data_IF_602560546952
#
_entry.id   IF_602560546952
#
_cell.length_a   1.000
_cell.length_b   1.000
_cell.length_c   1.000
_cell.angle_alpha   90.00
_cell.angle_beta   90.00
_cell.angle_gamma   90.00
#
_symmetry.space_group_name_H-M   'P 1'
#
loop_
_entity.id
_entity.type
_entity.pdbx_description
1 polymer ?
#
# COMPACT_ATOMS: atom_id res chain seq x y z
N UNK A 1 6.00 -49.38 -52.18
CA UNK A 1 7.80 -48.36 -51.71
C UNK A 1 7.36 -46.84 -51.46
N UNK A 2 7.47 -46.69 -50.29
CA UNK A 2 6.62 -45.64 -49.96
C UNK A 2 7.15 -45.63 -48.16
N UNK A 3 8.26 -45.62 -47.61
CA UNK A 3 8.99 -45.37 -46.58
C UNK A 3 9.53 -44.31 -46.17
N UNK A 4 9.91 -43.87 -47.46
CA UNK A 4 11.23 -42.67 -46.85
C UNK A 4 10.16 -41.31 -46.44
N UNK A 5 9.14 -41.06 -46.55
CA UNK A 5 8.08 -40.15 -46.51
C UNK A 5 7.71 -40.16 -45.30
N UNK A 6 7.49 -41.18 -44.57
CA UNK A 6 6.97 -40.74 -43.13
C UNK A 6 8.21 -40.62 -42.39
N UNK A 7 9.30 -41.40 -42.88
CA UNK A 7 10.61 -40.79 -41.87
C UNK A 7 10.80 -39.36 -41.79
N UNK A 8 10.96 -39.02 -43.09
CA UNK A 8 10.67 -37.43 -43.35
C UNK A 8 9.66 -36.59 -42.48
N UNK A 9 8.41 -36.79 -42.47
CA UNK A 9 7.56 -35.85 -41.84
C UNK A 9 7.89 -36.42 -39.62
N UNK A 10 7.92 -37.87 -39.74
CA UNK A 10 8.54 -37.81 -38.26
C UNK A 10 9.25 -37.00 -37.95
N UNK A 11 10.94 -36.80 -38.66
CA UNK A 11 12.21 -35.93 -37.88
C UNK A 11 11.59 -34.49 -38.43
N UNK A 12 10.65 -33.92 -39.32
CA UNK A 12 10.30 -32.32 -39.28
C UNK A 12 9.36 -32.33 -38.00
N UNK A 13 8.55 -32.93 -37.59
CA UNK A 13 7.96 -33.07 -36.36
C UNK A 13 8.83 -32.49 -35.29
N UNK A 14 9.56 -33.53 -34.94
CA UNK A 14 10.83 -34.01 -33.93
C UNK A 14 11.52 -32.41 -33.62
N UNK A 15 12.00 -32.15 -35.15
CA UNK A 15 12.69 -30.62 -35.06
C UNK A 15 12.17 -29.33 -34.45
N UNK A 16 10.17 -29.44 -34.96
CA UNK A 16 9.92 -28.61 -34.67
C UNK A 16 9.25 -28.34 -32.88
N UNK A 17 9.17 -29.79 -32.41
CA UNK A 17 9.15 -29.80 -30.88
C UNK A 17 10.24 -29.19 -30.31
N UNK A 18 11.21 -29.36 -30.98
CA UNK A 18 12.41 -29.07 -30.40
C UNK A 18 12.89 -27.74 -30.24
N UNK A 19 12.73 -27.20 -31.36
CA UNK A 19 12.47 -25.69 -31.83
C UNK A 19 11.69 -25.00 -30.86
N UNK A 20 10.40 -25.35 -30.87
CA UNK A 20 9.70 -24.73 -30.02
C UNK A 20 9.73 -24.41 -28.11
N UNK A 21 10.53 -25.91 -27.95
CA UNK A 21 10.89 -25.87 -26.63
C UNK A 21 12.26 -25.18 -25.96
N UNK A 22 13.08 -25.00 -27.15
CA UNK A 22 13.80 -24.25 -26.91
C UNK A 22 13.70 -22.66 -27.33
N UNK A 23 13.03 -22.28 -27.59
CA UNK A 23 12.29 -20.51 -27.87
C UNK A 23 11.66 -20.16 -26.58
N UNK A 24 11.57 -20.96 -26.28
CA UNK A 24 10.42 -20.52 -24.70
C UNK A 24 11.27 -20.86 -23.59
N UNK A 25 12.49 -21.08 -23.36
CA UNK A 25 13.86 -21.29 -22.28
C UNK A 25 14.63 -19.76 -22.26
N UNK A 26 14.48 -19.26 -22.78
CA UNK A 26 15.53 -18.11 -22.85
C UNK A 26 14.48 -16.39 -22.18
N UNK A 27 13.93 -16.60 -21.28
CA UNK A 27 13.44 -14.66 -20.23
C UNK A 27 12.70 -15.15 -18.69
N UNK A 28 13.47 -15.70 -18.31
CA UNK A 28 12.80 -16.16 -16.65
C UNK A 28 14.17 -16.09 -15.90
N UNK A 29 15.32 -15.09 -16.10
CA UNK A 29 16.85 -15.31 -15.10
C UNK A 29 17.55 -13.77 -15.37
N UNK A 30 16.45 -12.57 -14.92
CA UNK A 30 17.14 -11.49 -14.38
C UNK A 30 16.74 -11.72 -13.05
N UNK A 31 17.59 -11.86 -12.17
CA UNK A 31 17.50 -11.90 -10.25
C UNK A 31 16.70 -10.39 -10.43
N UNK A 32 15.70 -10.77 -9.64
CA UNK A 32 14.52 -9.75 -9.48
C UNK A 32 15.35 -8.79 -8.26
N UNK A 33 16.41 -8.31 -8.16
CA UNK A 33 16.95 -6.96 -7.37
C UNK A 33 15.91 -6.28 -6.47
N UNK A 34 15.78 -6.76 -5.52
CA UNK A 34 14.73 -5.68 -4.86
C UNK A 34 14.95 -3.93 -4.79
N UNK A 35 14.97 -3.32 -4.77
CA UNK A 35 15.60 -1.65 -5.21
C UNK A 35 15.44 -1.21 -3.76
N UNK A 36 16.06 0.15 -3.71
CA UNK A 36 16.44 0.75 -2.59
C UNK A 36 15.19 1.44 -2.04
N UNK A 37 14.67 1.44 -0.84
CA UNK A 37 13.59 2.11 -0.43
C UNK A 37 13.82 3.94 -0.99
N UNK A 38 12.48 4.73 -0.84
CA UNK A 38 12.41 5.75 -0.86
C UNK A 38 12.12 6.54 0.25
N UNK A 39 12.65 7.69 0.70
CA UNK A 39 11.96 8.36 2.01
C UNK A 39 10.62 8.03 2.93
N UNK A 40 9.98 8.03 2.09
CA UNK A 40 8.43 7.66 2.08
C UNK A 40 7.99 6.35 2.21
N UNK A 41 8.45 5.70 1.80
CA UNK A 41 8.07 4.11 1.18
C UNK A 41 8.47 3.35 2.09
N UNK A 42 7.18 2.90 2.60
CA UNK A 42 7.28 1.19 3.13
C UNK A 42 7.91 0.32 2.85
N UNK A 43 9.04 -0.28 3.36
CA UNK A 43 10.07 -1.57 3.61
C UNK A 43 9.58 -2.40 3.41
N UNK A 44 8.27 -2.99 4.85
CA UNK A 44 7.71 -3.87 5.09
C UNK A 44 6.33 -3.64 5.65
N UNK A 45 5.50 -4.54 5.02
CA UNK A 45 4.02 -4.81 5.87
C UNK A 45 3.48 -6.37 6.05
N UNK A 46 3.05 -6.39 7.39
CA UNK A 46 2.84 -8.02 7.69
C UNK A 46 0.86 -7.69 7.67
N UNK A 47 0.29 -9.14 6.33
CA UNK A 47 -0.64 -9.20 6.64
C UNK A 47 -1.21 -10.81 6.68
N UNK A 48 -2.15 -11.02 7.42
CA UNK A 48 -2.66 -12.70 7.74
C UNK A 48 -1.49 -13.53 7.94
N UNK A 49 -0.42 -12.81 8.49
CA UNK A 49 0.84 -13.77 8.92
C UNK A 49 1.61 -13.80 7.80
N UNK A 50 1.43 -13.21 6.29
CA UNK A 50 1.80 -12.85 5.31
C UNK A 50 2.98 -11.78 5.28
N UNK A 51 4.13 -12.40 5.05
CA UNK A 51 5.43 -10.54 5.33
C UNK A 51 5.66 -10.61 3.55
N UNK A 52 5.25 -9.12 3.69
CA UNK A 52 5.79 -8.43 2.27
C UNK A 52 6.71 -7.47 2.73
N UNK A 53 7.82 -7.84 1.38
CA UNK A 53 9.12 -6.67 1.39
C UNK A 53 9.49 -6.56 0.65
N UNK A 54 9.32 -5.34 0.55
CA UNK A 54 8.93 -4.38 -1.01
C UNK A 54 10.78 -3.84 -1.49
N UNK A 55 11.70 -3.13 -0.79
CA UNK A 55 12.72 -2.74 -0.64
C UNK A 55 13.59 -2.47 0.37
N UNK A 56 14.89 -2.64 -0.14
CA UNK A 56 16.02 -2.71 0.55
C UNK A 56 15.97 -1.04 1.52
N UNK A 57 16.19 -1.23 3.10
CA UNK A 57 16.97 0.25 3.33
C UNK A 57 18.14 0.79 3.08
N UNK A 58 18.31 2.01 3.12
CA UNK A 58 20.00 2.22 2.68
C UNK A 58 20.78 1.89 3.37
N UNK A 59 22.13 1.70 2.53
CA UNK A 59 23.23 1.27 2.77
C UNK A 59 22.72 -0.52 3.18
N UNK A 60 21.97 -1.10 2.38
CA UNK A 60 21.91 -2.58 2.26
C UNK A 60 21.35 -2.73 4.39
N UNK A 61 20.73 -1.87 4.78
CA UNK A 61 20.37 -2.65 5.98
C UNK A 61 19.19 -3.06 5.94
N UNK A 62 18.83 -4.13 6.71
CA UNK A 62 17.42 -4.80 6.64
C UNK A 62 16.48 -3.84 6.95
N UNK A 63 15.22 -4.29 6.89
CA UNK A 63 13.90 -3.16 7.32
C UNK A 63 13.78 -3.72 8.85
N UNK A 64 14.03 -2.22 9.65
CA UNK A 64 13.42 -2.14 11.17
C UNK A 64 12.26 -3.18 11.60
N UNK A 65 12.18 -3.40 12.57
CA UNK A 65 11.06 -4.02 13.00
C UNK A 65 10.46 -3.53 14.42
N UNK A 66 11.01 -2.58 14.86
CA UNK A 66 11.04 -1.99 16.01
C UNK A 66 9.73 -0.53 15.59
N UNK A 67 9.23 -0.61 17.03
CA UNK A 67 7.72 0.10 17.07
C UNK A 67 7.87 1.82 16.76
N UNK A 68 9.51 2.22 16.58
CA UNK A 68 9.53 3.77 16.58
C UNK A 68 9.67 3.74 14.72
N UNK A 69 9.74 2.89 14.55
CA UNK A 69 9.78 2.88 12.55
C UNK A 69 8.46 2.29 11.70
N UNK A 70 7.21 2.04 13.15
CA UNK A 70 5.76 1.37 12.47
C UNK A 70 5.35 2.69 12.34
N UNK A 71 4.12 3.07 11.29
CA UNK A 71 3.06 3.84 10.82
C UNK A 71 2.03 2.29 10.63
N UNK A 72 0.92 3.24 11.00
CA UNK A 72 -0.31 2.52 10.93
C UNK A 72 -1.43 3.00 9.91
N UNK A 73 -1.99 2.78 8.77
CA UNK A 73 -2.74 3.34 8.16
C UNK A 73 -3.67 2.06 7.01
N UNK A 74 -4.68 2.64 7.38
CA UNK A 74 -5.91 1.35 6.86
C UNK A 74 -6.25 0.03 7.49
N UNK A 75 -6.29 0.36 8.93
CA UNK A 75 -5.85 -0.94 9.44
C UNK A 75 -4.58 -2.01 9.50
N UNK A 76 -3.46 -1.26 8.84
CA UNK A 76 -2.30 -2.18 8.54
C UNK A 76 -1.12 -1.55 9.18
N UNK A 77 -0.28 -1.98 9.93
CA UNK A 77 1.12 -1.84 9.97
C UNK A 77 2.05 -1.70 8.90
N UNK A 78 2.55 -0.74 8.91
CA UNK A 78 3.67 -0.54 7.88
C UNK A 78 4.92 -0.23 8.71
N UNK A 79 6.46 -0.78 8.14
CA UNK A 79 7.49 -0.33 8.94
C UNK A 79 8.31 0.37 7.70
N UNK A 80 8.90 1.36 8.35
CA UNK A 80 9.90 2.14 6.80
C UNK A 80 11.08 2.17 7.46
N UNK A 81 12.27 3.08 7.22
CA UNK A 81 13.79 2.65 6.96
C UNK A 81 13.90 3.98 8.42
N UNK A 82 12.93 5.21 8.06
CA UNK A 82 13.17 6.39 8.92
C UNK A 82 11.74 5.94 10.01
N UNK A 83 12.53 6.73 11.29
CA UNK A 83 11.57 6.83 12.49
C UNK A 83 10.61 7.84 11.60
N UNK A 84 8.88 6.99 12.49
CA UNK A 84 7.62 7.62 11.88
C UNK A 84 7.45 8.25 13.74
N UNK A 85 8.22 8.40 14.55
CA UNK A 85 7.46 9.15 15.50
C UNK A 85 6.58 10.88 15.79
N UNK A 86 7.32 11.03 14.71
CA UNK A 86 7.23 12.62 14.16
C UNK A 86 6.62 13.08 12.96
N UNK A 87 5.28 12.39 11.72
CA UNK A 87 4.69 13.25 10.89
C UNK A 87 4.24 14.32 10.75
N UNK A 88 4.70 14.51 9.47
CA UNK A 88 4.29 16.38 9.89
C UNK A 88 3.05 15.76 9.35
N UNK A 89 1.77 17.14 10.03
CA UNK A 89 0.84 17.15 9.76
C UNK A 89 0.27 17.21 8.17
N UNK A 90 -0.77 17.00 7.62
CA UNK A 90 -0.86 17.07 6.11
C UNK A 90 -1.71 18.31 6.01
N UNK A 91 -1.43 19.33 5.24
CA UNK A 91 -2.55 20.16 4.51
C UNK A 91 -3.61 19.69 3.84
N UNK A 92 -4.98 20.14 4.25
CA UNK A 92 -5.93 20.26 3.53
C UNK A 92 -6.45 19.44 2.15
N UNK A 93 -6.55 18.76 1.03
CA UNK A 93 -6.67 18.20 0.04
C UNK A 93 -4.61 17.76 -0.42
N UNK A 94 -4.03 18.00 0.39
CA UNK A 94 -2.29 17.07 0.21
C UNK A 94 -2.73 15.38 -0.15
N UNK A 95 -1.60 14.44 -0.74
CA UNK A 95 -1.82 13.13 -0.53
C UNK A 95 -1.20 13.19 0.67
N UNK A 96 -1.81 12.29 1.08
CA UNK A 96 -1.53 11.18 2.95
C UNK A 96 -0.70 9.83 1.85
N UNK A 97 -1.56 9.65 1.38
CA UNK A 97 -0.77 8.17 1.03
C UNK A 97 -1.03 7.74 -0.44
N UNK A 98 0.01 7.14 -0.80
CA UNK A 98 -0.30 6.09 -2.10
C UNK A 98 0.04 4.78 -1.69
N UNK A 99 -0.97 3.69 -1.97
CA UNK A 99 -0.61 2.51 -1.57
C UNK A 99 -0.75 1.81 -2.73
N UNK A 100 -0.09 1.03 -3.72
CA UNK A 100 0.01 -0.09 -4.77
C UNK A 100 0.92 -1.26 -4.39
N UNK A 101 0.26 -2.22 -5.19
CA UNK A 101 0.48 -3.83 -4.44
C UNK A 101 2.41 -3.94 -4.22
N UNK A 102 3.12 -3.59 -4.73
CA UNK A 102 4.52 -3.56 -4.72
C UNK A 102 5.15 -2.13 -4.20
N UNK A 103 4.43 -0.84 -3.88
CA UNK A 103 4.90 0.44 -3.07
C UNK A 103 4.02 0.93 -2.63
N UNK A 104 4.17 1.11 -0.81
CA UNK A 104 3.02 1.81 -0.16
C UNK A 104 3.87 2.72 0.06
N UNK A 105 3.22 4.48 -0.13
CA UNK A 105 4.32 5.43 0.43
C UNK A 105 3.20 6.31 1.52
N UNK A 106 3.59 6.64 2.31
CA UNK A 106 2.84 7.23 3.59
C UNK A 106 3.65 9.08 3.37
N UNK A 107 3.14 9.85 3.27
CA UNK A 107 4.13 11.17 3.26
C UNK A 107 3.69 12.05 4.53
N UNK A 108 2.24 11.84 4.77
CA UNK A 108 2.23 12.87 5.96
C UNK A 108 1.12 12.47 6.27
N UNK A 109 0.73 13.15 7.92
CA UNK A 109 -0.97 12.44 8.67
C UNK A 109 -1.76 13.02 8.69
N UNK A 110 -3.67 12.36 8.40
CA UNK A 110 -4.32 13.52 8.72
C UNK A 110 -4.30 13.96 9.91
N UNK A 111 -4.77 15.22 10.36
CA UNK A 111 -5.16 15.25 12.36
C UNK A 111 -6.65 14.75 12.32
N UNK A 112 -6.95 13.99 12.92
CA UNK A 112 -7.88 13.45 13.10
C UNK A 112 -9.30 13.84 13.77
N UNK A 113 -8.69 15.40 14.43
CA UNK A 113 -9.45 16.10 15.05
C UNK A 113 -9.98 16.84 13.81
N UNK A 114 -9.51 17.68 12.80
CA UNK A 114 -10.32 18.26 11.57
C UNK A 114 -10.53 17.75 10.66
N UNK A 115 -9.69 16.81 10.38
CA UNK A 115 -9.42 16.09 8.87
C UNK A 115 -10.02 14.56 9.20
N UNK A 116 -9.84 14.35 7.89
CA UNK A 116 -10.25 12.28 7.97
C UNK A 116 -10.06 12.12 6.22
N UNK A 117 -9.34 11.09 6.44
CA UNK A 117 -8.13 10.59 5.41
C UNK A 117 -9.70 10.01 4.04
N UNK A 118 -9.84 11.11 2.65
CA UNK A 118 -10.39 10.39 1.43
C UNK A 118 -9.89 9.46 0.62
N UNK A 119 -10.15 8.37 -0.09
CA UNK A 119 -9.65 8.21 -1.25
C UNK A 119 -9.99 7.96 -2.65
N UNK A 120 -8.85 8.80 -2.91
CA UNK A 120 -9.31 9.94 -4.31
C UNK A 120 -9.27 8.35 -5.17
N UNK A 121 -8.33 7.86 -5.64
CA UNK A 121 -8.42 6.46 -6.67
C UNK A 121 -8.31 5.69 -5.84
N UNK A 122 -7.74 4.31 -7.08
CA UNK A 122 -7.50 2.86 -6.31
C UNK A 122 -6.28 3.24 -5.30
N UNK A 123 -5.35 3.47 -5.57
CA UNK A 123 -3.84 4.10 -4.80
C UNK A 123 -4.09 5.20 -4.03
N UNK A 124 -4.64 6.41 -4.29
CA UNK A 124 -3.74 7.37 -3.72
C UNK A 124 -5.22 8.07 -2.86
N UNK A 125 -4.79 8.22 -1.67
CA UNK A 125 -5.37 8.87 -0.47
C UNK A 125 -5.49 10.42 -0.41
N UNK A 126 -6.07 10.94 0.06
CA UNK A 126 -6.36 12.97 1.03
C UNK A 126 -6.51 12.90 2.02
N UNK A 127 -5.91 13.93 2.51
CA UNK A 127 -6.36 14.43 3.52
C UNK A 127 -7.70 15.22 3.52
N UNK A 128 -9.12 15.40 4.03
CA UNK A 128 -10.31 16.06 3.85
C UNK A 128 -10.51 16.71 4.80
N UNK A 129 -10.72 18.05 5.10
CA UNK A 129 -11.14 18.85 6.04
C UNK A 129 -12.68 18.22 6.82
N UNK A 130 -12.67 17.92 7.96
CA UNK A 130 -14.13 17.69 8.34
C UNK A 130 -15.04 19.04 9.08
N UNK A 131 -16.66 18.47 7.99
CA UNK A 131 -17.53 19.60 7.91
C UNK A 131 -18.21 19.65 9.28
N UNK A 132 -19.01 20.47 10.19
CA UNK A 132 -19.40 20.50 11.10
C UNK A 132 -21.22 19.33 10.89
N UNK A 133 -20.77 18.63 11.96
CA UNK A 133 -21.58 17.87 12.26
C UNK A 133 -23.68 18.47 12.06
N UNK A 134 -24.08 18.43 12.19
CA UNK A 134 -25.70 18.60 12.55
C UNK A 134 -25.85 18.06 14.11
N UNK A 135 -27.02 18.27 14.83
CA UNK A 135 -27.21 17.69 16.32
C UNK A 135 -27.76 16.22 15.89
N UNK A 136 -26.93 15.09 17.20
CA UNK A 136 -27.41 14.16 16.94
C UNK A 136 -26.46 13.53 15.55
N UNK A 137 -26.09 13.70 14.78
CA UNK A 137 -25.19 13.30 13.87
C UNK A 137 -24.16 12.69 14.23
N UNK A 138 -24.01 11.66 13.94
CA UNK A 138 -22.33 10.31 13.63
C UNK A 138 -21.55 11.45 13.30
N UNK A 139 -20.86 11.25 15.14
CA UNK A 139 -19.24 11.72 15.05
C UNK A 139 -18.18 11.17 15.34
N UNK A 140 -18.70 9.59 15.08
CA UNK A 140 -17.35 8.37 15.67
C UNK A 140 -16.47 8.05 14.47
N UNK A 141 -15.94 7.42 14.59
CA UNK A 141 -14.77 6.67 13.89
C UNK A 141 -15.02 6.80 12.22
N UNK A 142 -14.11 7.23 11.19
CA UNK A 142 -14.65 7.35 10.03
C UNK A 142 -15.82 8.75 9.97
N UNK A 143 -16.03 9.00 10.75
CA UNK A 143 -17.03 10.07 10.22
C UNK A 143 -16.40 11.54 9.77
N UNK A 144 -16.73 12.05 8.65
CA UNK A 144 -16.79 13.13 7.98
C UNK A 144 -16.54 14.70 8.10
N UNK A 145 -17.40 14.37 9.51
CA UNK A 145 -17.91 15.78 10.38
C UNK A 145 -17.41 15.57 11.62
N UNK A 146 -17.15 17.04 12.42
CA UNK A 146 -17.14 17.30 13.66
C UNK A 146 -17.88 17.61 14.37
N UNK A 147 -18.09 17.92 15.30
CA UNK A 147 -19.05 18.49 16.42
C UNK A 147 -19.03 19.73 16.30
N UNK A 148 -20.09 20.75 16.54
CA UNK A 148 -20.17 22.08 16.26
C UNK A 148 -19.81 22.49 17.86
N UNK A 149 -19.56 23.51 18.21
CA UNK A 149 -18.53 24.43 19.27
C UNK A 149 -20.20 24.06 20.33
N UNK A 150 -19.39 23.78 21.64
CA UNK A 150 -20.39 23.17 22.62
C UNK A 150 -20.91 22.54 23.08
N UNK A 151 -20.28 21.33 21.64
CA UNK A 151 -20.86 20.03 21.93
C UNK A 151 -19.65 19.06 22.24
N UNK A 152 -19.42 17.83 21.85
CA UNK A 152 -18.73 16.48 22.29
C UNK A 152 -19.47 15.61 21.28
N UNK A 153 -18.86 14.81 20.86
CA UNK A 153 -18.55 13.22 20.67
C UNK A 153 -18.99 12.64 21.40
N UNK A 154 -20.32 12.01 22.21
CA UNK A 154 -20.19 11.50 23.39
C UNK A 154 -20.19 9.37 22.26
N UNK A 155 -19.06 8.90 23.26
CA UNK A 155 -19.12 7.67 23.05
C UNK A 155 -19.21 7.01 21.85
N UNK A 156 -18.01 7.90 20.76
CA UNK A 156 -17.48 7.81 19.57
C UNK A 156 -18.84 7.56 18.59
N UNK A 157 -20.29 8.09 18.99
CA UNK A 157 -21.82 8.07 18.47
C UNK A 157 -22.09 9.14 17.89
N UNK A 158 -22.31 9.99 18.52
CA UNK A 158 -23.48 11.08 18.52
C UNK A 158 -22.87 12.63 19.15
N UNK A 159 -23.02 13.62 18.38
CA UNK A 159 -22.67 14.86 19.27
C UNK A 159 -23.79 15.49 20.02
N UNK A 160 -23.37 15.39 21.26
CA UNK A 160 -24.28 15.88 22.67
C UNK A 160 -23.52 16.62 23.36
N UNK A 161 -24.73 18.07 23.66
CA UNK A 161 -24.11 19.13 24.31
C UNK A 161 -23.90 18.94 25.49
N UNK A 162 -22.56 19.48 26.18
CA UNK A 162 -21.89 19.14 27.59
C UNK A 162 -22.91 19.28 28.73
N UNK A 163 -23.93 19.46 28.67
CA UNK A 163 -24.93 19.33 30.20
C UNK A 163 -25.32 18.08 30.07
#
# INVERSE_FOLDING_TARGET
>A
MSIPLILYLFLLTLISEAFVRLKFQDKREGLYEMPECQLNQACFYEMNNIQFEFCYCPDFSPCPKSPDFRLKFQKLDYQFCNRRDKLEICEPGSIVAKLSLIQTSIFCECSDEFMYTEKLSEDLYICREKSICGFGENCGDGSTCRCPLGTMCQNNSTCQSYF
#
